data_IF_237737229000
#
_entry.id   IF_237737229000
#
_cell.length_a   1.000
_cell.length_b   1.000
_cell.length_c   1.000
_cell.angle_alpha   90.00
_cell.angle_beta   90.00
_cell.angle_gamma   90.00
#
_symmetry.space_group_name_H-M   'P 1'
#
loop_
_entity.id
_entity.type
_entity.pdbx_description
1 polymer ?
#
# COMPACT_ATOMS: atom_id res chain seq x y z
N UNK A 1 -14.96 21.68 -26.05
CA UNK A 1 -15.05 21.37 -24.39
C UNK A 1 -14.05 21.53 -23.99
N UNK A 2 -13.79 22.78 -22.55
CA UNK A 2 -12.19 22.29 -22.09
C UNK A 2 -12.47 21.11 -20.67
N UNK A 3 -12.05 20.20 -20.55
CA UNK A 3 -11.83 19.18 -19.83
C UNK A 3 -10.84 19.93 -18.57
N UNK A 4 -11.64 19.96 -17.19
CA UNK A 4 -10.44 20.02 -16.13
C UNK A 4 -10.66 19.14 -15.02
N UNK A 5 -9.92 18.48 -14.66
CA UNK A 5 -9.62 17.16 -13.28
C UNK A 5 -9.48 17.79 -12.03
N UNK A 6 -9.97 17.79 -10.69
CA UNK A 6 -10.48 17.96 -10.00
C UNK A 6 -10.28 17.15 -8.94
N UNK A 7 -9.25 17.24 -8.21
CA UNK A 7 -8.71 16.31 -6.98
C UNK A 7 -9.11 16.48 -5.45
N UNK A 8 -9.02 15.34 -5.15
CA UNK A 8 -8.97 15.68 -3.33
C UNK A 8 -9.98 15.08 -2.69
N UNK A 9 -11.14 14.56 -3.59
CA UNK A 9 -12.57 14.33 -2.95
C UNK A 9 -12.40 12.96 -2.04
N UNK A 10 -11.02 11.97 -2.30
CA UNK A 10 -10.41 11.24 -1.31
C UNK A 10 -9.21 11.23 -0.61
N UNK A 11 -9.44 12.47 -0.11
CA UNK A 11 -8.31 12.99 0.46
C UNK A 11 -8.78 12.16 2.02
N UNK A 12 -7.79 11.77 2.69
CA UNK A 12 -7.95 11.01 4.60
C UNK A 12 -7.13 11.70 5.11
N UNK A 13 -6.12 12.13 5.09
CA UNK A 13 -4.87 12.87 5.98
C UNK A 13 -4.16 11.87 6.46
N UNK A 14 -4.04 10.39 5.49
CA UNK A 14 -3.02 9.85 6.24
C UNK A 14 -1.97 9.84 6.70
N UNK A 15 -1.11 10.92 5.92
CA UNK A 15 0.42 11.32 6.24
C UNK A 15 0.26 12.10 7.80
N UNK A 16 -0.60 12.82 7.82
CA UNK A 16 -0.84 13.52 8.99
C UNK A 16 -1.04 12.62 9.96
N UNK A 17 -2.11 11.98 9.81
CA UNK A 17 -2.35 10.50 11.29
C UNK A 17 -1.54 9.59 11.24
N UNK A 18 -0.11 9.45 10.26
CA UNK A 18 0.77 8.90 10.73
C UNK A 18 2.22 9.35 11.49
N UNK A 19 2.22 10.91 11.15
CA UNK A 19 3.13 11.61 12.51
C UNK A 19 2.71 11.33 13.78
N UNK A 20 4.12 11.25 14.39
CA UNK A 20 3.98 10.94 15.25
C UNK A 20 3.04 9.47 16.06
N UNK A 21 2.57 8.45 15.24
CA UNK A 21 1.91 7.52 15.33
C UNK A 21 3.58 6.40 15.41
N UNK A 22 2.54 5.00 16.40
CA UNK A 22 3.59 4.26 16.26
C UNK A 22 3.94 3.24 14.87
N UNK A 23 4.90 2.59 15.05
CA UNK A 23 5.06 1.55 13.60
C UNK A 23 3.90 1.22 13.26
N UNK A 24 3.61 0.13 14.94
CA UNK A 24 1.97 -0.70 13.83
C UNK A 24 0.94 0.45 13.62
N UNK A 25 0.96 1.37 14.59
CA UNK A 25 -0.61 2.11 14.46
C UNK A 25 -0.29 2.65 12.39
N UNK A 26 1.32 3.03 11.88
CA UNK A 26 1.24 3.59 11.04
C UNK A 26 1.60 2.22 9.91
N UNK A 27 1.65 1.32 10.32
CA UNK A 27 1.76 0.35 9.26
C UNK A 27 -0.19 -0.32 8.60
N UNK A 28 -0.73 -0.08 9.87
CA UNK A 28 -2.21 -0.25 9.97
C UNK A 28 -2.63 1.01 8.66
N UNK A 29 -2.37 2.00 8.67
CA UNK A 29 -2.51 3.63 7.91
C UNK A 29 -2.02 2.99 6.42
N UNK A 30 -1.02 2.62 6.34
CA UNK A 30 -0.44 2.35 5.19
C UNK A 30 -1.03 1.87 4.29
N UNK A 31 -1.56 0.43 5.19
CA UNK A 31 -2.45 -0.96 4.34
C UNK A 31 -3.93 -0.18 3.82
N UNK A 32 -3.85 0.77 4.50
CA UNK A 32 -5.61 1.95 4.02
C UNK A 32 -5.86 3.02 3.32
N UNK A 33 -4.40 3.18 2.34
CA UNK A 33 -3.99 4.23 1.72
C UNK A 33 -5.00 4.11 0.16
N UNK A 34 -4.97 3.11 -0.39
CA UNK A 34 -5.43 2.13 -1.48
C UNK A 34 -6.17 0.71 -0.94
N UNK A 35 -7.43 0.74 -1.41
CA UNK A 35 -8.34 -0.29 -1.50
C UNK A 35 -7.85 -1.67 -2.05
N UNK A 36 -7.48 -1.46 -3.24
CA UNK A 36 -6.86 -2.73 -3.84
C UNK A 36 -5.23 -2.74 -4.11
N UNK A 37 -4.71 -2.35 -3.05
CA UNK A 37 -3.58 -2.30 -3.02
C UNK A 37 -2.49 -2.18 -1.74
N UNK A 38 -3.59 -2.91 -0.70
CA UNK A 38 -3.35 -2.87 0.66
C UNK A 38 -2.09 -3.80 0.64
N UNK A 39 -1.50 -4.53 0.10
CA UNK A 39 -0.77 -5.23 -0.02
C UNK A 39 1.30 -4.52 -0.34
N UNK A 40 0.79 -3.90 -1.50
CA UNK A 40 1.75 -3.13 -1.93
C UNK A 40 2.09 -1.58 -1.10
N UNK A 41 1.15 -1.04 -0.43
CA UNK A 41 1.36 -0.37 0.27
C UNK A 41 1.62 -0.84 1.80
N UNK A 42 1.48 -1.61 2.41
CA UNK A 42 1.65 -2.38 3.67
C UNK A 42 3.44 -2.69 3.25
N UNK A 43 3.76 -3.43 2.48
CA UNK A 43 5.05 -3.66 1.73
C UNK A 43 6.23 -2.34 1.50
N UNK A 44 5.61 -1.69 0.63
CA UNK A 44 6.37 -0.50 1.05
C UNK A 44 6.46 0.11 2.50
N UNK A 45 6.06 0.64 3.26
CA UNK A 45 6.02 0.90 4.34
C UNK A 45 6.88 0.02 5.59
N UNK A 46 6.66 -1.66 5.47
CA UNK A 46 7.48 -2.27 5.91
C UNK A 46 9.16 -2.17 5.80
N UNK A 47 9.03 -1.79 3.99
CA UNK A 47 10.99 -1.79 3.81
C UNK A 47 11.57 -0.72 3.81
N UNK A 48 10.93 0.39 4.12
CA UNK A 48 10.94 2.04 4.57
C UNK A 48 11.50 1.81 5.99
N UNK A 49 10.49 1.16 6.90
CA UNK A 49 10.35 0.96 8.77
C UNK A 49 11.98 0.15 8.36
N UNK A 50 12.17 -1.25 7.68
CA UNK A 50 13.44 -2.07 7.83
C UNK A 50 14.52 -1.08 7.43
N UNK A 51 14.49 -0.60 6.11
CA UNK A 51 15.55 -0.03 5.96
C UNK A 51 16.11 1.33 7.02
N UNK A 52 15.16 2.09 7.72
CA UNK A 52 15.74 2.72 8.40
C UNK A 52 15.64 2.63 9.82
N UNK A 53 15.85 1.30 10.53
CA UNK A 53 16.00 0.21 11.35
C UNK A 53 17.35 -1.03 11.54
N UNK A 54 17.21 -0.52 9.99
CA UNK A 54 18.38 -1.76 9.83
C UNK A 54 18.35 -3.06 10.10
N UNK A 55 16.86 -3.88 9.88
CA UNK A 55 16.25 -4.99 9.53
C UNK A 55 16.15 -5.90 9.05
N UNK A 56 17.14 -6.78 8.40
CA UNK A 56 16.94 -7.77 7.37
C UNK A 56 15.74 -8.78 7.78
N UNK A 57 14.79 -8.84 7.18
CA UNK A 57 13.81 -9.73 7.19
C UNK A 57 14.35 -11.37 6.81
N UNK A 58 13.73 -12.13 7.87
CA UNK A 58 14.11 -13.59 7.01
C UNK A 58 13.57 -14.29 5.82
N UNK A 59 14.18 -14.70 4.95
CA UNK A 59 13.78 -15.06 3.77
C UNK A 59 12.49 -15.93 4.05
N UNK A 60 12.00 -16.60 4.82
CA UNK A 60 10.23 -17.10 4.74
C UNK A 60 9.37 -15.66 4.43
N UNK A 61 9.69 -14.28 5.49
CA UNK A 61 8.80 -13.09 5.30
C UNK A 61 9.08 -12.91 3.73
N UNK A 62 10.59 -12.76 2.84
CA UNK A 62 10.45 -12.08 1.96
C UNK A 62 9.57 -13.03 0.86
N UNK A 63 9.41 -14.21 0.85
CA UNK A 63 8.54 -15.17 0.14
C UNK A 63 7.11 -14.78 -0.02
N UNK A 64 6.66 -14.88 1.81
CA UNK A 64 5.83 -14.79 1.79
C UNK A 64 4.85 -13.08 1.44
N UNK A 65 5.97 -12.21 1.52
CA UNK A 65 5.57 -10.60 0.75
C UNK A 65 5.59 -11.27 -0.86
N UNK A 66 6.08 -11.67 -1.36
CA UNK A 66 6.36 -11.88 -2.87
C UNK A 66 4.78 -12.62 -3.28
N UNK A 67 4.74 -13.51 -2.51
CA UNK A 67 3.59 -14.32 -2.90
C UNK A 67 1.84 -13.41 -2.81
N UNK A 68 2.12 -12.55 -1.66
CA UNK A 68 0.95 -11.72 -1.44
C UNK A 68 0.74 -10.38 -2.34
N UNK A 69 1.98 -10.39 -2.64
CA UNK A 69 2.14 -9.62 -3.81
C UNK A 69 1.74 -9.57 -5.14
N UNK A 70 1.82 -10.41 -5.80
CA UNK A 70 1.45 -11.34 -6.84
C UNK A 70 -0.05 -11.69 -6.78
N UNK A 71 -0.57 -12.32 -5.94
CA UNK A 71 -1.74 -12.33 -5.26
C UNK A 71 -2.85 -10.98 -5.72
N UNK A 72 -2.17 -9.88 -5.22
CA UNK A 72 -2.55 -8.72 -5.30
C UNK A 72 -2.75 -8.51 -6.53
N UNK A 73 -1.38 -8.18 -7.33
CA UNK A 73 -1.41 -8.14 -9.00
C UNK A 73 -2.36 -8.82 -9.64
N UNK A 74 -2.57 -10.03 -9.72
CA UNK A 74 -3.57 -10.97 -10.48
C UNK A 74 -4.78 -10.26 -10.21
N UNK A 75 -5.15 -9.79 -8.79
CA UNK A 75 -6.87 -9.66 -8.41
C UNK A 75 -6.79 -8.37 -9.33
N UNK A 76 -5.78 -7.18 -9.25
CA UNK A 76 -6.25 -6.48 -9.65
C UNK A 76 -5.96 -5.84 -11.20
N UNK A 77 -5.22 -6.91 -11.76
CA UNK A 77 -5.30 -6.83 -13.40
C UNK A 77 -6.16 -7.31 -14.05
N UNK A 78 -6.95 -8.74 -12.81
CA UNK A 78 -8.79 -8.79 -13.56
C UNK A 78 -9.48 -8.30 -13.23
N UNK A 79 -9.44 -7.35 -12.19
CA UNK A 79 -10.65 -6.19 -11.84
C UNK A 79 -10.20 -5.07 -12.57
N UNK A 80 -9.61 -4.77 -13.10
CA UNK A 80 -9.49 -3.43 -14.10
C UNK A 80 -9.49 -4.15 -15.17
N UNK A 81 -9.36 -5.35 -15.58
CA UNK A 81 -10.02 -5.39 -17.43
C UNK A 81 -11.52 -5.57 -17.10
N UNK A 82 -11.90 -6.22 -16.11
CA UNK A 82 -13.34 -6.37 -15.55
C UNK A 82 -14.26 -5.16 -15.82
N UNK A 83 -13.10 -4.47 -14.98
CA UNK A 83 -13.83 -2.38 -15.08
C UNK A 83 -14.01 -2.02 -16.38
N UNK A 84 -13.57 -2.46 -17.38
CA UNK A 84 -13.48 -1.49 -18.68
C UNK A 84 -14.22 -3.04 -20.19
N UNK A 85 -14.44 -4.00 -19.79
CA UNK A 85 -15.43 -4.56 -20.00
C UNK A 85 -17.05 -4.69 -19.98
#
# INVERSE_FOLDING_TARGET
VRLEERLGYVHKGIEALMQGASIDRAAKLAGRTSGDSTVAYSLAFAHAVEAALGITPPARAIWLRALMAELERLANHLGDIGAIC
#
